data_IF_524736201523
#
_entry.id   IF_524736201523
#
_cell.length_a   1.000
_cell.length_b   1.000
_cell.length_c   1.000
_cell.angle_alpha   90.00
_cell.angle_beta   90.00
_cell.angle_gamma   90.00
#
_symmetry.space_group_name_H-M   'P 1'
#
loop_
_entity.id
_entity.type
_entity.pdbx_description
1 polymer ?
#
# COMPACT_ATOMS: atom_id res chain seq x y z
N UNK A 1 13.41 -24.48 3.14
CA UNK A 1 11.77 -24.66 2.26
C UNK A 1 11.40 -24.44 1.30
N UNK A 2 11.00 -25.48 0.57
CA UNK A 2 10.52 -25.09 -0.99
C UNK A 2 9.00 -24.45 -0.81
N UNK A 3 9.85 -22.81 -1.35
CA UNK A 3 8.53 -22.01 -1.24
C UNK A 3 7.62 -21.36 -2.65
N UNK A 4 6.54 -21.49 -2.51
CA UNK A 4 5.79 -20.97 -4.38
C UNK A 4 5.27 -19.45 -3.36
N UNK A 5 6.04 -18.18 -4.19
CA UNK A 5 5.36 -17.07 -4.50
C UNK A 5 4.27 -16.87 -5.22
N UNK A 6 3.18 -16.62 -5.70
CA UNK A 6 1.97 -15.80 -6.85
C UNK A 6 2.68 -14.73 -6.89
N UNK A 7 3.04 -14.68 -8.27
CA UNK A 7 3.89 -13.34 -8.50
C UNK A 7 3.57 -12.34 -9.85
N UNK A 8 1.95 -13.01 -9.44
CA UNK A 8 1.11 -11.37 -10.75
C UNK A 8 1.46 -10.46 -10.25
N UNK A 9 0.96 -9.80 -9.24
CA UNK A 9 1.07 -8.50 -8.94
C UNK A 9 2.29 -7.93 -8.78
N UNK A 10 3.46 -8.18 -9.01
CA UNK A 10 5.18 -7.78 -9.08
C UNK A 10 5.52 -8.09 -10.92
N UNK A 11 4.45 -8.70 -11.46
CA UNK A 11 4.57 -8.56 -13.45
C UNK A 11 4.62 -7.25 -14.29
N UNK A 12 4.29 -5.70 -13.42
CA UNK A 12 3.82 -4.90 -13.65
C UNK A 12 5.42 -3.81 -13.57
N UNK A 13 5.65 -3.14 -14.17
CA UNK A 13 6.44 -2.00 -14.46
C UNK A 13 6.11 -0.51 -13.51
N UNK A 14 4.37 -0.49 -13.32
CA UNK A 14 4.07 0.55 -12.19
C UNK A 14 3.15 -0.77 -11.55
N UNK A 15 3.82 -0.51 -10.42
CA UNK A 15 3.52 -1.34 -9.46
C UNK A 15 2.46 -0.54 -8.53
N UNK A 16 1.57 -1.43 -8.14
CA UNK A 16 0.21 -0.93 -6.83
C UNK A 16 0.33 -1.06 -5.37
N UNK A 17 0.45 -0.93 -4.56
CA UNK A 17 0.38 -1.06 -3.45
C UNK A 17 0.77 -2.64 -2.97
N UNK A 18 -0.36 -3.40 -3.66
CA UNK A 18 -0.08 -4.80 -3.51
C UNK A 18 1.16 -5.25 -4.25
N UNK A 19 1.74 -4.97 -5.35
CA UNK A 19 2.96 -5.16 -6.02
C UNK A 19 4.12 -4.93 -5.13
N UNK A 20 4.10 -3.37 -4.72
CA UNK A 20 5.43 -2.62 -3.62
C UNK A 20 5.45 -4.10 -3.07
N UNK A 21 4.16 -4.27 -1.94
CA UNK A 21 4.55 -5.00 -0.87
C UNK A 21 5.12 -6.86 -1.06
N UNK A 22 4.31 -7.21 -2.27
CA UNK A 22 5.04 -8.25 -2.42
C UNK A 22 6.36 -8.67 -3.19
N UNK A 23 6.82 -6.98 -3.75
CA UNK A 23 8.36 -7.15 -4.25
C UNK A 23 9.20 -6.67 -2.78
N UNK A 24 8.55 -5.94 -2.20
CA UNK A 24 9.97 -5.83 -0.87
C UNK A 24 10.14 -6.77 -0.03
N UNK A 25 8.83 -7.46 0.57
CA UNK A 25 8.81 -8.51 0.95
C UNK A 25 9.27 -9.93 0.65
N UNK A 26 9.29 -10.47 -0.76
CA UNK A 26 10.32 -11.16 -1.19
C UNK A 26 11.37 -11.48 -1.21
N UNK A 27 11.91 -9.83 -1.50
CA UNK A 27 13.41 -9.51 -1.23
C UNK A 27 13.74 -9.64 -0.42
N UNK A 28 13.03 -9.21 0.74
CA UNK A 28 13.53 -9.49 2.27
C UNK A 28 13.78 -10.93 2.74
N UNK A 29 12.99 -11.66 2.18
CA UNK A 29 12.64 -13.04 2.63
C UNK A 29 13.94 -13.92 1.93
N UNK A 30 14.38 -13.64 0.72
CA UNK A 30 15.22 -14.09 -0.04
C UNK A 30 16.67 -14.07 0.26
N UNK A 31 16.54 -12.89 0.89
CA UNK A 31 18.22 -11.94 0.98
C UNK A 31 18.16 -13.04 2.93
N UNK A 32 17.50 -12.86 3.56
CA UNK A 32 17.38 -13.37 5.08
C UNK A 32 17.49 -14.81 4.93
N UNK A 33 17.12 -15.22 4.50
CA UNK A 33 16.69 -17.34 4.24
C UNK A 33 17.41 -17.83 2.88
N UNK A 34 18.47 -17.48 2.40
CA UNK A 34 19.39 -17.66 1.23
C UNK A 34 19.19 -19.43 1.03
N UNK A 35 19.01 -20.13 2.21
CA UNK A 35 18.95 -21.58 2.17
C UNK A 35 17.58 -22.12 1.33
N UNK A 36 16.58 -21.26 1.19
CA UNK A 36 15.38 -21.95 1.51
C UNK A 36 15.27 -21.76 -0.36
N UNK A 37 14.26 -22.45 -0.87
CA UNK A 37 14.26 -22.50 -2.36
C UNK A 37 12.89 -21.82 -2.68
N UNK A 38 13.08 -20.57 -4.04
CA UNK A 38 11.92 -19.99 -3.93
C UNK A 38 11.44 -20.09 -5.38
N UNK A 39 10.10 -20.26 -5.81
CA UNK A 39 9.54 -20.39 -6.90
C UNK A 39 8.46 -19.33 -7.27
N UNK A 40 8.85 -18.47 -8.03
CA UNK A 40 7.73 -17.24 -8.70
C UNK A 40 6.90 -17.86 -9.46
N UNK A 41 5.59 -17.52 -9.59
CA UNK A 41 4.79 -18.62 -10.57
C UNK A 41 3.71 -17.52 -10.70
N UNK A 42 3.91 -17.10 -12.49
CA UNK A 42 2.73 -15.81 -13.07
C UNK A 42 2.35 -16.39 -14.17
N UNK A 43 1.31 -16.07 -14.55
CA UNK A 43 0.19 -15.76 -16.04
C UNK A 43 1.19 -15.06 -16.87
N UNK A 44 1.77 -15.20 -17.74
CA UNK A 44 2.54 -14.07 -18.22
C UNK A 44 1.73 -13.18 -19.51
N UNK A 45 0.41 -14.12 -20.20
CA UNK A 45 -0.68 -13.93 -20.90
C UNK A 45 -0.19 -13.72 -22.65
N UNK A 46 -0.61 -13.80 -23.54
CA UNK A 46 -0.82 -13.47 -24.68
C UNK A 46 0.52 -12.84 -25.68
N UNK A 47 1.06 -13.02 -26.45
CA UNK A 47 2.67 -13.46 -27.50
C UNK A 47 3.45 -11.74 -27.13
N UNK A 48 2.29 -10.91 -27.12
CA UNK A 48 3.05 -9.00 -27.31
C UNK A 48 3.51 -9.00 -25.51
N UNK A 49 3.38 -9.23 -24.49
CA UNK A 49 3.48 -9.17 -22.94
C UNK A 49 4.48 -9.96 -22.51
N UNK A 50 4.54 -11.04 -23.31
CA UNK A 50 5.38 -12.51 -22.61
C UNK A 50 6.82 -11.83 -22.07
N UNK A 51 7.68 -11.10 -23.67
CA UNK A 51 8.82 -10.79 -23.37
C UNK A 51 8.73 -9.55 -22.29
N UNK A 52 8.22 -8.90 -22.06
CA UNK A 52 8.23 -7.77 -20.77
C UNK A 52 7.97 -8.13 -19.66
N UNK A 53 7.29 -9.11 -19.49
CA UNK A 53 6.74 -9.61 -17.78
C UNK A 53 7.74 -10.61 -17.83
N UNK A 54 8.56 -11.65 -18.67
CA UNK A 54 9.40 -12.50 -18.26
C UNK A 54 11.19 -11.20 -17.52
N UNK A 55 10.90 -10.04 -18.35
CA UNK A 55 12.14 -9.26 -18.44
C UNK A 55 11.56 -8.59 -16.93
N UNK A 56 11.00 -7.95 -16.50
CA UNK A 56 10.12 -7.52 -15.36
C UNK A 56 10.64 -9.26 -14.52
N UNK A 57 10.34 -9.98 -14.37
CA UNK A 57 10.79 -10.81 -13.16
C UNK A 57 12.26 -11.66 -13.24
N UNK A 58 12.42 -11.64 -14.47
CA UNK A 58 14.14 -11.93 -13.98
C UNK A 58 15.03 -11.02 -13.28
N UNK A 59 14.42 -10.23 -12.82
CA UNK A 59 15.12 -9.48 -11.44
C UNK A 59 15.13 -10.21 -10.10
N UNK A 60 13.91 -11.12 -10.30
CA UNK A 60 14.03 -12.11 -9.08
C UNK A 60 14.80 -13.37 -9.12
N UNK A 61 15.34 -13.74 -10.26
CA UNK A 61 16.21 -14.93 -10.29
C UNK A 61 17.61 -14.82 -9.35
N UNK A 62 17.86 -15.83 -8.63
CA UNK A 62 18.89 -15.57 -7.77
C UNK A 62 19.44 -17.51 -7.67
N UNK A 63 20.29 -17.61 -6.96
CA UNK A 63 20.89 -19.00 -6.91
C UNK A 63 20.25 -19.69 -5.90
N UNK A 64 18.91 -19.11 -5.19
CA UNK A 64 18.18 -19.61 -4.17
C UNK A 64 16.56 -19.39 -4.84
N UNK A 65 16.40 -18.76 -6.10
CA UNK A 65 14.97 -18.19 -6.47
C UNK A 65 14.85 -18.40 -8.49
N UNK A 66 13.90 -18.82 -8.52
CA UNK A 66 13.97 -19.53 -9.90
C UNK A 66 12.04 -18.91 -10.44
N UNK A 67 11.67 -18.68 -11.68
CA UNK A 67 10.47 -18.25 -12.35
C UNK A 67 10.23 -18.74 -12.98
N UNK A 68 9.13 -19.37 -13.20
CA UNK A 68 7.64 -20.37 -13.75
C UNK A 68 6.66 -19.29 -14.63
N UNK A 69 6.76 -19.20 -15.63
CA UNK A 69 5.77 -18.68 -16.43
C UNK A 69 4.80 -19.61 -17.27
N UNK A 70 3.27 -19.12 -17.09
CA UNK A 70 2.58 -19.74 -17.93
C UNK A 70 2.09 -19.04 -19.04
N UNK A 71 2.81 -19.26 -20.50
CA UNK A 71 2.43 -18.38 -21.84
C UNK A 71 1.28 -17.79 -22.53
N UNK A 72 0.52 -19.04 -22.22
CA UNK A 72 -0.58 -18.93 -23.52
C UNK A 72 -2.07 -18.50 -22.57
N UNK A 73 -1.81 -17.68 -21.12
CA UNK A 73 -3.34 -17.65 -20.17
C UNK A 73 -2.94 -16.16 -19.68
N UNK A 74 -3.84 -15.26 -19.25
CA UNK A 74 -3.39 -14.55 -18.45
C UNK A 74 -4.25 -14.99 -16.92
N UNK A 75 -3.31 -13.96 -16.19
CA UNK A 75 -4.31 -14.59 -15.22
C UNK A 75 -5.47 -13.80 -15.06
N UNK A 76 -6.48 -13.06 -15.37
CA UNK A 76 -7.49 -12.29 -15.45
C UNK A 76 -8.38 -13.75 -16.28
N UNK A 77 -7.86 -14.13 -17.44
CA UNK A 77 -8.50 -15.21 -17.90
C UNK A 77 -8.69 -16.69 -17.37
N UNK A 78 -7.46 -16.89 -16.67
CA UNK A 78 -7.77 -17.80 -15.58
C UNK A 78 -8.66 -17.37 -14.67
N UNK A 79 -8.98 -16.65 -13.51
CA UNK A 79 -9.92 -16.16 -13.29
C UNK A 79 -11.31 -16.56 -13.54
N UNK A 80 -11.43 -16.33 -14.58
CA UNK A 80 -12.64 -16.15 -15.40
C UNK A 80 -12.90 -17.43 -15.69
N UNK A 81 -12.14 -18.63 -16.02
CA UNK A 81 -12.36 -20.21 -16.39
C UNK A 81 -12.76 -20.71 -15.02
N UNK A 82 -12.30 -20.82 -14.61
CA UNK A 82 -11.89 -20.98 -12.65
C UNK A 82 -13.67 -21.03 -12.50
N UNK A 83 -14.50 -19.52 -13.36
CA UNK A 83 -16.36 -19.80 -12.69
C UNK A 83 -16.69 -20.29 -13.48
N UNK A 84 -16.49 -21.41 -14.37
CA UNK A 84 -17.34 -22.26 -14.91
C UNK A 84 -15.98 -23.33 -15.27
N UNK A 85 -14.99 -23.62 -14.97
CA UNK A 85 -14.48 -24.99 -15.04
C UNK A 85 -13.48 -25.28 -13.91
N UNK A 86 -13.08 -25.93 -12.78
CA UNK A 86 -12.53 -25.97 -11.94
C UNK A 86 -11.18 -26.75 -11.92
N UNK A 87 -10.67 -25.88 -13.36
CA UNK A 87 -8.82 -26.50 -13.19
C UNK A 87 -8.15 -26.40 -12.39
N UNK A 88 -7.68 -27.32 -11.83
CA UNK A 88 -6.65 -26.98 -10.47
C UNK A 88 -5.39 -26.13 -10.61
N UNK A 89 -5.41 -25.29 -10.00
CA UNK A 89 -3.87 -24.33 -10.16
C UNK A 89 -2.45 -25.47 -10.12
N UNK A 90 -2.48 -27.05 -9.75
CA UNK A 90 -1.28 -27.71 -10.20
C UNK A 90 -1.27 -27.94 -11.78
N UNK A 91 -2.00 -27.85 -12.45
CA UNK A 91 -1.98 -28.10 -13.75
C UNK A 91 -1.56 -26.95 -14.73
N UNK A 92 -0.96 -26.13 -14.30
CA UNK A 92 -0.22 -25.03 -14.84
C UNK A 92 0.97 -24.83 -14.37
N UNK A 93 0.82 -24.88 -12.74
CA UNK A 93 2.03 -25.09 -11.75
C UNK A 93 2.04 -26.40 -11.22
N UNK A 94 3.36 -27.84 -12.29
CA UNK A 94 3.03 -29.00 -11.12
C UNK A 94 3.88 -28.72 -9.92
N UNK A 95 4.16 -29.83 -9.36
CA UNK A 95 4.97 -30.01 -8.48
C UNK A 95 4.60 -29.58 -6.75
N UNK A 96 4.29 -30.50 -6.08
CA UNK A 96 4.41 -30.05 -4.54
C UNK A 96 5.46 -28.70 -3.99
N UNK A 97 5.26 -27.91 -3.04
CA UNK A 97 5.78 -27.07 -2.24
C UNK A 97 5.43 -27.15 -1.31
N UNK A 98 6.30 -26.82 -0.18
CA UNK A 98 6.35 -27.05 1.18
C UNK A 98 5.26 -25.76 1.46
N UNK A 99 5.08 -24.53 0.86
CA UNK A 99 4.15 -23.70 1.01
C UNK A 99 4.25 -23.33 -0.35
N UNK A 100 2.73 -22.19 -0.55
CA UNK A 100 2.71 -21.17 -1.52
C UNK A 100 1.65 -20.40 -1.07
N UNK A 101 2.39 -19.00 -0.91
CA UNK A 101 1.42 -18.02 -0.80
C UNK A 101 1.01 -16.55 -2.12
N UNK A 102 0.16 -16.42 -1.87
CA UNK A 102 -0.58 -15.97 -2.40
C UNK A 102 -1.01 -14.29 -1.95
N UNK A 103 -0.40 -13.12 -2.60
CA UNK A 103 -0.58 -12.13 -1.71
C UNK A 103 -1.53 -11.23 -2.46
N UNK A 104 -2.80 -11.60 -3.04
CA UNK A 104 -3.40 -10.72 -3.90
C UNK A 104 -4.97 -11.91 -3.53
N UNK A 105 -5.66 -11.94 -2.36
CA UNK A 105 -7.09 -12.42 -1.77
C UNK A 105 -7.35 -13.34 -1.89
N UNK A 106 -7.02 -13.97 -3.25
CA UNK A 106 -7.48 -15.41 -3.88
C UNK A 106 -6.26 -16.78 -4.10
N UNK A 107 -6.87 -17.53 -3.05
CA UNK A 107 -6.46 -18.87 -3.56
C UNK A 107 -7.27 -19.91 -4.68
N UNK A 108 -7.09 -20.04 -5.61
CA UNK A 108 -7.30 -21.10 -6.42
C UNK A 108 -7.31 -22.53 -6.11
N UNK A 109 -8.68 -23.07 -6.95
CA UNK A 109 -8.23 -24.44 -6.49
C UNK A 109 -7.33 -25.47 -6.68
N UNK A 110 -6.87 -26.33 -6.45
CA UNK A 110 -5.98 -27.44 -6.58
C UNK A 110 -4.63 -27.30 -6.19
N UNK A 111 -4.58 -26.24 -5.44
CA UNK A 111 -2.88 -25.68 -4.84
C UNK A 111 -2.47 -27.21 -4.01
N UNK A 112 -1.42 -27.74 -4.69
CA UNK A 112 -0.62 -28.55 -3.58
C UNK A 112 -0.12 -28.22 -2.71
N UNK A 113 0.23 -28.85 -1.35
CA UNK A 113 0.81 -28.59 -0.01
C UNK A 113 0.32 -26.98 0.73
N UNK A 114 0.78 -27.30 1.58
CA UNK A 114 0.36 -25.64 2.52
C UNK A 114 0.01 -24.48 1.83
N UNK A 115 -1.06 -23.61 1.80
CA UNK A 115 -1.41 -22.72 1.40
C UNK A 115 -1.67 -20.78 2.31
N UNK A 116 -1.00 -20.36 1.91
CA UNK A 116 -1.25 -19.04 2.78
C UNK A 116 -1.70 -18.08 2.20
N UNK A 117 -2.68 -17.34 1.99
CA UNK A 117 -3.39 -15.95 1.69
C UNK A 117 -2.74 -14.74 2.71
N UNK A 118 -2.19 -13.26 1.66
CA UNK A 118 -2.56 -12.19 2.28
C UNK A 118 -3.70 -11.43 1.70
N UNK A 119 -4.19 -11.01 3.00
CA UNK A 119 -5.66 -9.74 2.60
C UNK A 119 -5.39 -8.40 2.84
N UNK A 120 -5.17 -7.53 1.80
CA UNK A 120 -4.14 -6.58 2.80
C UNK A 120 -6.07 -5.43 2.81
N UNK A 121 -6.92 -5.31 2.47
CA UNK A 121 -8.39 -4.72 2.86
C UNK A 121 -9.62 -5.34 2.28
N UNK A 122 -10.35 -4.86 3.06
CA UNK A 122 -11.54 -5.80 2.34
C UNK A 122 -12.68 -4.05 2.49
N UNK A 123 -12.14 -3.09 1.16
CA UNK A 123 -12.83 -2.19 0.62
C UNK A 123 -13.50 -2.23 -0.10
N UNK A 124 -13.57 -3.65 -0.78
CA UNK A 124 -14.71 -4.10 -1.79
C UNK A 124 -15.80 -4.07 -1.07
N UNK A 125 -15.92 -4.21 0.27
CA UNK A 125 -17.13 -4.45 1.29
C UNK A 125 -17.51 -3.39 1.66
N UNK A 126 -16.59 -2.58 2.02
CA UNK A 126 -16.99 -1.43 2.78
C UNK A 126 -17.46 -0.31 2.19
N UNK A 127 -16.90 -0.18 0.85
CA UNK A 127 -16.93 1.09 0.17
C UNK A 127 -17.08 0.19 -1.42
N UNK A 128 -17.88 -0.14 -1.49
CA UNK A 128 -17.92 -0.79 -3.20
C UNK A 128 -18.06 0.02 -4.40
N UNK A 129 -18.68 0.96 -3.83
CA UNK A 129 -18.67 2.05 -5.14
C UNK A 129 -16.90 2.67 -5.64
N UNK A 130 -15.97 2.33 -4.60
CA UNK A 130 -14.70 2.81 -5.25
C UNK A 130 -13.87 1.96 -5.61
N UNK A 131 -14.32 0.44 -5.80
CA UNK A 131 -13.78 -0.24 -6.32
C UNK A 131 -14.07 -1.17 -8.02
N UNK A 132 -13.70 -1.72 -8.81
CA UNK A 132 -13.77 -1.64 -9.78
C UNK A 132 -15.27 -2.92 -9.75
N UNK A 133 -16.40 -2.50 -10.30
CA UNK A 133 -17.13 -3.65 -10.79
C UNK A 133 -17.02 -4.99 -10.54
N UNK A 134 -16.00 -5.67 -11.89
CA UNK A 134 -15.41 -6.65 -12.13
C UNK A 134 -14.51 -7.23 -10.40
N UNK A 135 -13.77 -6.25 -9.87
CA UNK A 135 -12.33 -6.90 -8.65
C UNK A 135 -13.72 -7.49 -7.92
N UNK A 136 -14.52 -6.01 -7.37
CA UNK A 136 -15.40 -6.56 -6.29
C UNK A 136 -16.78 -7.77 -6.48
N UNK A 137 -17.14 -8.01 -8.08
CA UNK A 137 -17.73 -9.29 -7.89
C UNK A 137 -17.03 -10.59 -7.47
N UNK A 138 -15.52 -10.69 -8.34
CA UNK A 138 -14.64 -11.98 -7.97
C UNK A 138 -14.60 -11.75 -7.01
N UNK A 139 -14.48 -10.69 -5.94
CA UNK A 139 -13.53 -10.69 -4.82
C UNK A 139 -14.81 -11.13 -3.54
N UNK A 140 -16.39 -10.65 -3.76
CA UNK A 140 -17.21 -11.03 -3.10
C UNK A 140 -17.70 -12.78 -3.33
N UNK A 141 -17.33 -13.21 -4.85
CA UNK A 141 -18.12 -14.78 -4.63
C UNK A 141 -17.12 -15.48 -4.48
N UNK A 142 -15.66 -15.57 -4.12
CA UNK A 142 -14.55 -16.06 -4.20
C UNK A 142 -14.00 -15.78 -2.70
N UNK A 143 -13.77 -14.59 -1.79
CA UNK A 143 -12.88 -14.59 -0.55
C UNK A 143 -13.22 -15.55 0.38
N UNK A 144 -14.77 -15.59 0.51
CA UNK A 144 -15.34 -16.67 1.32
C UNK A 144 -14.73 -18.23 1.56
N UNK A 145 -14.42 -18.77 0.14
CA UNK A 145 -13.89 -20.35 -0.26
C UNK A 145 -12.46 -19.78 0.26
N UNK A 146 -11.54 -18.99 -0.18
CA UNK A 146 -10.37 -18.71 -0.17
C UNK A 146 -9.89 -18.71 1.15
N UNK A 147 -10.67 -18.36 2.08
CA UNK A 147 -10.12 -18.37 3.69
C UNK A 147 -10.30 -19.53 4.28
N UNK A 148 -11.14 -20.04 3.68
CA UNK A 148 -11.58 -21.56 4.18
C UNK A 148 -10.46 -22.42 3.68
N UNK A 149 -9.65 -22.38 2.30
CA UNK A 149 -8.85 -23.05 1.89
C UNK A 149 -7.69 -22.76 2.10
N UNK A 150 -7.51 -21.71 3.12
CA UNK A 150 -6.01 -21.18 3.49
C UNK A 150 -5.59 -22.01 4.82
N UNK A 151 -4.59 -22.52 4.91
CA UNK A 151 -3.98 -23.09 6.31
C UNK A 151 -3.56 -22.16 7.24
N UNK A 152 -3.03 -20.92 6.42
CA UNK A 152 -2.82 -19.38 7.47
C UNK A 152 -3.34 -17.84 6.44
N UNK A 153 -3.84 -17.14 7.23
CA UNK A 153 -3.98 -15.65 6.67
C UNK A 153 -3.58 -14.46 7.18
N UNK A 154 -2.71 -13.97 6.59
CA UNK A 154 -1.72 -12.87 6.57
C UNK A 154 -3.21 -11.80 6.55
N UNK A 155 -2.79 -10.83 7.46
CA UNK A 155 -3.47 -9.31 7.17
C UNK A 155 -2.42 -8.12 7.38
N UNK A 156 -2.98 -6.96 6.83
CA UNK A 156 -1.99 -6.03 6.30
C UNK A 156 -1.94 -4.89 8.16
N UNK A 157 -3.02 -5.28 8.67
CA UNK A 157 -3.09 -4.47 9.90
C UNK A 157 -3.75 -5.36 11.00
N UNK A 158 -4.15 -4.92 12.41
CA UNK A 158 -4.87 -5.73 13.18
C UNK A 158 -6.52 -4.88 12.68
N UNK A 159 -6.57 -3.55 12.49
CA UNK A 159 -8.04 -3.13 11.50
C UNK A 159 -8.79 -4.61 10.73
N UNK A 160 -7.71 -4.77 9.22
CA UNK A 160 -8.17 -5.69 8.32
C UNK A 160 -8.53 -6.77 9.06
N UNK A 161 -7.74 -7.43 10.32
CA UNK A 161 -7.42 -8.50 10.95
C UNK A 161 -9.75 -8.71 11.73
N UNK A 162 -9.33 -7.82 12.67
CA UNK A 162 -10.78 -7.45 12.71
C UNK A 162 -12.17 -7.67 11.95
N UNK A 163 -11.56 -6.81 10.70
CA UNK A 163 -13.09 -7.24 10.05
C UNK A 163 -13.24 -8.28 9.09
N UNK A 164 -12.07 -8.96 9.01
CA UNK A 164 -11.89 -10.66 8.90
C UNK A 164 -12.95 -11.51 9.77
N UNK A 165 -12.57 -11.28 10.80
CA UNK A 165 -13.61 -11.58 11.99
C UNK A 165 -15.23 -10.85 12.04
N UNK A 166 -15.16 -10.27 12.07
CA UNK A 166 -16.40 -9.37 11.98
C UNK A 166 -16.96 -9.97 10.83
N UNK A 167 -16.71 -10.31 9.95
CA UNK A 167 -17.44 -10.09 8.28
C UNK A 167 -17.64 -11.45 7.99
N UNK A 168 -16.82 -12.44 8.13
CA UNK A 168 -16.46 -13.76 7.73
C UNK A 168 -16.19 -14.63 8.60
N UNK A 169 -16.28 -14.61 9.55
CA UNK A 169 -16.06 -15.42 10.83
C UNK A 169 -14.55 -15.90 11.08
N UNK A 170 -13.58 -15.58 10.20
CA UNK A 170 -12.22 -15.94 10.82
C UNK A 170 -11.60 -16.06 12.09
N UNK A 171 -11.68 -16.73 12.74
CA UNK A 171 -10.96 -16.66 14.11
C UNK A 171 -9.50 -16.05 14.55
N UNK A 172 -9.19 -15.65 15.36
CA UNK A 172 -7.98 -14.58 15.29
C UNK A 172 -6.42 -15.65 15.13
N UNK A 173 -6.71 -16.53 15.57
CA UNK A 173 -5.49 -17.68 15.74
C UNK A 173 -5.36 -18.66 14.09
N UNK A 174 -5.85 -17.99 13.18
CA UNK A 174 -5.95 -18.30 11.83
C UNK A 174 -5.04 -17.15 10.98
N UNK A 175 -5.22 -16.18 12.00
CA UNK A 175 -4.55 -14.85 11.37
C UNK A 175 -3.32 -14.69 11.77
N UNK A 176 -2.26 -13.69 11.24
CA UNK A 176 -1.16 -13.29 11.72
C UNK A 176 -1.17 -11.75 10.76
N UNK A 177 -0.96 -10.46 11.80
CA UNK A 177 -0.84 -8.90 11.21
C UNK A 177 1.11 -9.16 10.54
N UNK A 178 0.92 -8.79 9.41
CA UNK A 178 2.18 -8.61 8.45
C UNK A 178 1.88 -6.76 8.34
N UNK A 179 3.01 -6.12 9.06
CA UNK A 179 2.98 -4.66 8.70
C UNK A 179 3.74 -4.40 7.61
N UNK A 180 3.53 -3.56 6.29
CA UNK A 180 4.31 -3.43 5.76
C UNK A 180 5.81 -2.23 6.16
N UNK A 181 7.19 -2.50 5.30
CA UNK A 181 7.78 -1.86 5.85
C UNK A 181 8.12 -0.42 4.56
N UNK A 182 9.39 0.25 4.78
CA UNK A 182 8.88 1.27 3.59
C UNK A 182 10.63 1.15 3.27
N UNK A 183 11.28 1.65 2.15
CA UNK A 183 12.66 1.59 1.71
C UNK A 183 13.31 2.74 2.15
N UNK A 184 14.16 2.01 3.37
CA UNK A 184 14.79 3.45 4.12
C UNK A 184 15.96 4.16 3.35
N UNK A 185 16.24 3.74 2.33
CA UNK A 185 17.65 4.53 1.71
C UNK A 185 16.60 5.64 1.37
N UNK A 186 15.59 5.50 0.47
CA UNK A 186 14.40 6.76 -0.18
C UNK A 186 14.00 7.07 0.60
N UNK A 187 13.12 6.97 1.43
CA UNK A 187 12.29 7.24 2.67
C UNK A 187 13.50 7.52 3.87
N UNK A 188 14.28 8.91 3.80
CA UNK A 188 14.69 9.50 5.46
C UNK A 188 14.64 10.73 5.07
N UNK A 189 14.96 11.44 6.47
CA UNK A 189 15.34 12.97 6.33
C UNK A 189 16.28 13.28 5.00
N UNK A 190 16.34 14.47 4.40
CA UNK A 190 16.72 14.84 3.37
C UNK A 190 17.18 16.25 3.53
N UNK A 191 18.76 16.68 3.73
CA UNK A 191 18.81 18.36 3.27
C UNK A 191 17.87 18.82 2.53
N UNK A 192 17.70 20.18 2.71
CA UNK A 192 17.58 21.30 1.23
C UNK A 192 18.40 21.34 -0.18
N UNK A 193 19.34 20.73 0.28
CA UNK A 193 20.41 20.58 -0.94
C UNK A 193 20.33 20.03 -1.86
N UNK A 194 19.80 18.37 -1.06
CA UNK A 194 19.41 17.39 -1.97
C UNK A 194 18.06 17.53 -2.47
N UNK A 195 17.34 18.32 -2.30
CA UNK A 195 15.81 18.62 -2.45
C UNK A 195 16.15 19.49 -3.42
N UNK A 196 16.42 20.50 -3.46
CA UNK A 196 16.79 21.89 -4.02
C UNK A 196 15.57 21.74 -5.20
N UNK A 197 16.75 21.12 -6.70
CA UNK A 197 16.15 20.79 -7.79
C UNK A 197 14.91 20.64 -8.40
N UNK A 198 14.50 19.27 -7.30
CA UNK A 198 13.39 19.32 -7.57
C UNK A 198 12.21 20.02 -7.02
N UNK A 199 12.29 20.58 -6.32
CA UNK A 199 11.40 22.02 -5.40
C UNK A 199 11.42 23.31 -6.34
N UNK A 200 12.62 23.55 -6.74
CA UNK A 200 12.76 24.69 -7.84
C UNK A 200 12.14 24.50 -9.06
N UNK A 201 12.18 23.60 -9.69
CA UNK A 201 11.71 22.93 -11.05
C UNK A 201 10.19 23.42 -10.66
N UNK A 202 9.31 23.08 -9.06
CA UNK A 202 7.92 23.38 -9.21
C UNK A 202 7.30 24.33 -8.45
N UNK A 203 8.62 25.42 -8.31
CA UNK A 203 7.89 26.55 -7.79
C UNK A 203 8.03 26.46 -6.45
N UNK A 204 8.19 25.86 -5.57
CA UNK A 204 8.18 24.98 -4.23
C UNK A 204 9.33 25.43 -3.44
N UNK A 205 8.74 26.00 -1.90
CA UNK A 205 9.83 26.44 -0.49
C UNK A 205 9.94 25.42 0.00
N UNK A 206 11.22 25.37 0.78
CA UNK A 206 11.59 24.75 1.79
C UNK A 206 10.41 24.79 3.01
N UNK A 207 9.61 23.71 3.49
CA UNK A 207 8.31 23.52 3.92
C UNK A 207 7.54 24.33 3.86
N UNK A 208 7.32 24.95 2.54
CA UNK A 208 6.15 26.29 2.37
C UNK A 208 4.73 25.34 1.74
N UNK A 209 4.91 23.69 1.51
CA UNK A 209 3.89 23.18 0.95
C UNK A 209 2.86 22.19 1.78
N UNK A 210 1.98 21.99 1.25
CA UNK A 210 1.02 20.87 1.57
C UNK A 210 1.65 19.57 0.49
N UNK A 211 1.59 18.13 0.90
CA UNK A 211 1.50 17.27 -0.12
C UNK A 211 0.48 15.89 0.22
N UNK A 212 -0.19 15.65 -1.07
CA UNK A 212 -0.56 14.21 -1.04
C UNK A 212 -0.58 13.61 -2.14
N UNK A 213 0.03 12.28 -1.98
CA UNK A 213 0.50 10.90 -2.45
C UNK A 213 -0.49 10.11 -2.86
N UNK A 214 -1.09 10.18 -4.08
CA UNK A 214 -2.02 8.73 -4.01
C UNK A 214 -2.50 8.78 -5.59
N UNK A 215 -3.31 7.63 -5.88
CA UNK A 215 -4.54 7.56 -7.38
C UNK A 215 -5.60 8.40 -6.61
N UNK A 216 -5.95 9.23 -7.77
CA UNK A 216 -6.89 10.07 -7.46
C UNK A 216 -8.29 9.15 -7.63
N UNK A 217 -8.95 8.92 -6.30
CA UNK A 217 -10.39 8.03 -6.64
C UNK A 217 -10.62 8.77 -5.34
N UNK A 218 -12.15 8.27 -5.02
CA UNK A 218 -13.15 8.55 -4.36
C UNK A 218 -13.00 8.15 -2.68
N UNK A 219 -12.16 7.09 -2.42
CA UNK A 219 -11.72 6.62 -1.55
C UNK A 219 -10.62 6.89 -0.74
N UNK A 220 -10.01 7.96 -1.34
CA UNK A 220 -8.82 8.90 -0.60
C UNK A 220 -9.28 10.06 -0.33
N UNK A 221 -10.58 10.90 -0.21
CA UNK A 221 -11.46 11.80 -0.02
C UNK A 221 -10.79 13.01 -0.60
N UNK A 222 -10.38 12.97 -1.83
CA UNK A 222 -9.30 14.42 -2.07
C UNK A 222 -10.58 15.56 -2.48
N UNK A 223 -11.83 15.47 -3.13
CA UNK A 223 -13.06 16.28 -2.56
C UNK A 223 -12.94 17.22 -1.71
N UNK A 224 -13.16 16.18 -0.39
CA UNK A 224 -13.37 16.93 0.74
C UNK A 224 -12.32 17.51 1.39
N UNK A 225 -11.00 17.10 1.19
CA UNK A 225 -9.79 17.53 1.42
C UNK A 225 -9.35 18.92 0.66
N UNK A 226 -9.86 18.76 -0.58
CA UNK A 226 -10.04 20.28 -1.21
C UNK A 226 -11.08 21.70 -0.94
N UNK A 227 -11.83 21.16 -0.19
CA UNK A 227 -13.16 21.77 0.12
C UNK A 227 -12.53 22.81 1.41
N UNK A 228 -11.76 21.70 2.62
CA UNK A 228 -11.15 21.99 3.65
C UNK A 228 -10.00 23.26 3.56
N UNK A 229 -9.01 22.17 2.66
CA UNK A 229 -8.08 23.45 2.14
C UNK A 229 -8.59 24.54 1.73
N UNK A 230 -9.90 24.80 0.71
CA UNK A 230 -10.28 26.18 0.34
C UNK A 230 -10.69 27.04 1.35
N UNK A 231 -11.43 26.10 2.57
CA UNK A 231 -11.66 26.98 3.83
C UNK A 231 -10.60 27.29 4.61
N UNK A 232 -9.06 26.75 4.56
CA UNK A 232 -7.72 26.89 5.26
C UNK A 232 -7.29 28.52 4.61
N UNK A 233 -7.15 28.43 2.96
CA UNK A 233 -6.82 29.70 2.52
C UNK A 233 -7.58 30.35 3.21
N UNK A 234 -8.83 30.68 2.83
CA UNK A 234 -9.86 31.87 3.06
C UNK A 234 -9.60 32.09 4.67
N UNK A 235 -9.27 31.28 6.01
CA UNK A 235 -9.08 31.68 6.79
C UNK A 235 -7.57 32.23 6.92
N UNK A 236 -6.07 31.98 6.67
CA UNK A 236 -5.29 32.29 6.60
C UNK A 236 -4.90 33.64 5.58
N UNK A 237 -5.64 33.88 4.17
CA UNK A 237 -5.81 35.16 3.75
C UNK A 237 -6.21 36.06 4.57
N UNK A 238 -7.65 36.05 5.45
CA UNK A 238 -7.84 36.54 6.19
C UNK A 238 -7.00 37.20 7.46
N UNK A 239 -6.59 36.59 7.50
CA UNK A 239 -5.51 36.65 8.70
C UNK A 239 -4.26 37.36 8.32
N UNK A 240 -3.88 37.62 7.01
CA UNK A 240 -2.66 37.63 6.56
C UNK A 240 -1.21 36.87 6.59
N UNK A 241 -1.78 36.08 7.00
CA UNK A 241 -1.03 34.50 6.91
C UNK A 241 -0.24 34.13 5.25
N UNK A 242 0.85 33.60 5.39
CA UNK A 242 1.33 32.92 4.00
C UNK A 242 0.04 31.67 3.95
N UNK A 243 0.27 31.36 2.99
CA UNK A 243 -0.95 30.12 2.55
C UNK A 243 -0.12 28.76 1.42
N UNK A 244 0.69 27.72 2.72
CA UNK A 244 1.10 26.75 1.70
C UNK A 244 -0.12 26.31 0.91
N UNK A 245 0.73 26.01 -0.66
CA UNK A 245 0.40 25.47 -1.86
C UNK A 245 0.26 24.05 -1.26
N UNK A 246 -1.17 23.47 -1.98
CA UNK A 246 -1.42 22.07 -1.51
C UNK A 246 -0.82 21.08 -2.99
N UNK A 247 0.18 20.41 -3.13
CA UNK A 247 0.48 19.75 -3.98
C UNK A 247 -0.43 18.31 -4.05
N UNK A 248 -0.73 17.48 -5.28
CA UNK A 248 -1.47 16.56 -5.64
C UNK A 248 -1.00 15.76 -6.66
N UNK A 249 0.23 14.79 -5.96
CA UNK A 249 0.83 13.59 -6.66
C UNK A 249 0.23 12.53 -6.70
N UNK A 250 0.05 11.77 -7.96
CA UNK A 250 -0.24 9.55 -8.11
C UNK A 250 -0.78 10.55 -9.65
N UNK A 251 -1.53 8.97 -9.78
CA UNK A 251 -2.00 8.81 -10.99
C UNK A 251 -3.53 9.26 -11.28
N UNK A 252 -3.52 10.06 -12.32
CA UNK A 252 -5.01 10.26 -12.63
C UNK A 252 -6.19 9.10 -12.42
N UNK A 253 -7.28 9.28 -11.34
CA UNK A 253 -7.88 8.21 -11.40
C UNK A 253 -8.98 8.46 -12.49
N UNK A 254 -10.01 7.73 -12.27
CA UNK A 254 -11.27 7.78 -12.97
C UNK A 254 -12.63 9.10 -12.13
N UNK A 255 -11.88 9.31 -11.42
CA UNK A 255 -12.52 10.76 -10.73
C UNK A 255 -11.80 12.18 -10.76
N UNK A 256 -11.05 12.06 -11.56
CA UNK A 256 -9.73 13.10 -11.70
C UNK A 256 -11.19 14.41 -12.74
N UNK A 257 -11.81 14.86 -13.37
CA UNK A 257 -12.52 15.45 -13.74
C UNK A 257 -13.31 16.44 -12.71
N UNK A 258 -13.88 15.15 -12.07
CA UNK A 258 -14.54 15.84 -10.49
C UNK A 258 -13.96 16.91 -9.59
N UNK A 259 -12.47 15.93 -9.75
CA UNK A 259 -11.50 16.88 -8.91
C UNK A 259 -11.34 18.31 -9.44
N UNK A 260 -11.17 18.29 -10.64
CA UNK A 260 -10.50 19.83 -11.11
C UNK A 260 -11.65 20.81 -11.08
N UNK A 261 -13.09 20.24 -11.57
CA UNK A 261 -14.29 20.89 -11.23
C UNK A 261 -13.94 21.58 -9.85
N UNK A 262 -14.46 20.41 -8.71
CA UNK A 262 -13.78 21.05 -7.13
C UNK A 262 -12.97 22.27 -7.48
N UNK A 263 -11.58 22.22 -7.64
CA UNK A 263 -10.70 22.98 -7.50
C UNK A 263 -11.72 24.22 -8.21
N UNK A 264 -11.48 24.40 -9.28
CA UNK A 264 -12.32 25.74 -9.86
C UNK A 264 -13.54 26.22 -9.48
N UNK A 265 -14.18 25.33 -8.56
CA UNK A 265 -15.82 26.02 -7.75
C UNK A 265 -15.20 26.66 -6.54
N UNK A 266 -13.98 26.12 -5.94
CA UNK A 266 -13.74 26.75 -4.63
C UNK A 266 -12.63 28.03 -4.89
N UNK A 267 -12.26 28.10 -6.33
CA UNK A 267 -11.52 29.64 -6.42
C UNK A 267 -9.94 29.52 -5.88
N UNK A 268 -9.87 28.34 -6.02
CA UNK A 268 -8.01 27.84 -5.44
C UNK A 268 -7.05 27.50 -6.22
N UNK A 269 -7.09 27.37 -8.31
CA UNK A 269 -6.49 27.11 -8.97
C UNK A 269 -4.87 27.27 -8.77
N UNK A 270 -4.93 28.75 -8.32
CA UNK A 270 -3.14 29.06 -8.17
C UNK A 270 -2.71 28.56 -6.71
N UNK A 271 -3.37 28.02 -6.02
CA UNK A 271 -3.11 27.28 -4.93
C UNK A 271 -3.10 25.91 -4.86
N UNK A 272 -3.13 25.05 -5.96
CA UNK A 272 -3.03 23.91 -5.99
C UNK A 272 -1.91 23.75 -7.06
N UNK A 273 -0.98 22.79 -6.85
CA UNK A 273 -0.01 22.27 -8.03
C UNK A 273 -0.70 20.54 -8.33
N UNK A 274 -0.79 20.77 -9.40
CA UNK A 274 -1.16 19.20 -10.38
C UNK A 274 0.06 18.26 -10.87
N UNK A 275 1.04 17.39 -9.74
CA UNK A 275 2.29 17.01 -9.94
C UNK A 275 2.31 15.79 -10.76
N UNK A 276 1.30 15.55 -11.24
CA UNK A 276 0.72 14.15 -11.68
C UNK A 276 1.64 13.06 -11.23
N UNK A 277 2.24 12.17 -12.30
CA UNK A 277 2.71 10.79 -11.84
C UNK A 277 4.26 10.94 -11.01
N UNK A 278 4.77 10.62 -10.14
CA UNK A 278 6.33 11.64 -9.63
C UNK A 278 7.56 10.02 -9.60
N UNK A 279 8.46 10.47 -9.94
CA UNK A 279 9.14 9.23 -9.51
C UNK A 279 10.32 9.32 -8.36
N UNK A 280 10.21 8.10 -8.20
CA UNK A 280 10.73 7.57 -6.51
C UNK A 280 11.43 8.85 -5.77
N UNK A 281 12.48 9.30 -7.32
CA UNK A 281 13.48 10.71 -6.17
C UNK A 281 12.26 11.62 -6.06
N UNK A 282 11.39 11.89 -6.97
CA UNK A 282 10.80 13.19 -6.61
C UNK A 282 10.02 12.97 -5.34
N UNK A 283 9.37 11.61 -5.25
CA UNK A 283 8.38 11.37 -3.79
C UNK A 283 9.01 11.40 -2.39
N UNK A 284 10.21 11.39 -2.66
CA UNK A 284 11.41 11.19 -1.55
C UNK A 284 11.66 12.59 -1.32
N UNK A 285 11.97 13.57 -1.94
CA UNK A 285 12.13 15.11 -1.78
C UNK A 285 11.06 15.60 -1.88
N UNK A 286 9.80 15.62 -2.30
CA UNK A 286 8.41 16.03 -2.02
C UNK A 286 7.84 15.69 -0.23
N UNK A 287 8.06 14.71 0.00
CA UNK A 287 7.90 13.37 1.10
C UNK A 287 8.80 14.92 2.46
N UNK A 288 10.44 14.69 2.26
CA UNK A 288 11.06 14.89 2.95
C UNK A 288 11.09 16.55 3.35
N UNK A 289 10.41 17.26 2.46
CA UNK A 289 10.75 18.89 2.89
C UNK A 289 9.31 19.81 2.42
N UNK A 290 7.91 18.63 2.47
CA UNK A 290 6.39 19.10 2.92
C UNK A 290 7.09 20.11 4.35
N UNK A 291 5.76 20.76 4.42
CA UNK A 291 5.07 21.38 5.83
C UNK A 291 4.25 20.39 6.12
N UNK A 292 3.41 19.92 5.71
CA UNK A 292 2.88 18.50 5.99
C UNK A 292 2.25 17.63 4.89
N UNK A 293 2.46 15.89 5.13
CA UNK A 293 1.62 15.47 4.24
C UNK A 293 0.11 15.23 4.56
N UNK A 294 -0.89 15.35 4.07
CA UNK A 294 -2.05 15.28 4.19
C UNK A 294 -2.66 14.13 3.36
N UNK A 295 -3.31 13.36 3.99
CA UNK A 295 -3.83 11.67 3.60
C UNK A 295 -5.71 11.35 4.62
N UNK A 296 -6.19 12.05 4.52
CA UNK A 296 -7.74 12.09 4.99
C UNK A 296 -8.21 10.95 4.26
N UNK A 297 -7.96 9.42 4.26
CA UNK A 297 -8.44 8.61 3.00
C UNK A 297 -9.86 8.12 4.06
N UNK A 298 -10.93 7.62 3.40
CA UNK A 298 -11.91 6.90 4.50
C UNK A 298 -11.36 5.49 4.52
N UNK A 299 -10.66 5.06 3.84
CA UNK A 299 -10.53 3.84 4.01
C UNK A 299 -8.91 3.23 3.83
N UNK A 300 -8.14 2.56 4.83
CA UNK A 300 -6.51 2.12 4.25
C UNK A 300 -6.95 0.94 4.71
N UNK A 301 -6.16 -0.35 4.15
CA UNK A 301 -5.26 -1.39 4.62
C UNK A 301 -4.51 -1.27 5.77
N UNK A 302 -3.72 -0.31 5.52
CA UNK A 302 -2.60 -0.11 6.25
C UNK A 302 -1.80 1.49 5.90
N UNK A 303 -1.61 2.01 5.17
CA UNK A 303 -1.38 3.53 4.79
C UNK A 303 0.04 3.76 4.23
N UNK A 304 1.06 2.90 3.65
CA UNK A 304 2.08 3.36 3.01
C UNK A 304 2.80 4.69 2.68
N UNK A 305 1.95 5.03 2.40
CA UNK A 305 2.12 6.88 1.82
C UNK A 305 2.50 7.47 3.47
N UNK A 306 1.33 7.10 4.33
CA UNK A 306 1.91 7.75 5.53
C UNK A 306 2.84 7.29 6.57
N UNK A 307 3.23 6.15 6.29
CA UNK A 307 4.31 5.55 6.90
C UNK A 307 5.61 5.86 5.86
N UNK A 308 5.87 6.35 5.07
CA UNK A 308 7.01 6.27 3.40
C UNK A 308 7.10 8.56 3.95
N UNK A 309 5.20 8.76 4.41
CA UNK A 309 5.49 10.27 5.17
C UNK A 309 6.64 10.71 6.08
N UNK A 310 6.12 9.85 7.07
CA UNK A 310 6.67 10.18 8.33
C UNK A 310 8.36 9.29 8.05
N UNK A 311 8.39 8.68 7.97
CA UNK A 311 9.81 7.86 7.44
C UNK A 311 10.99 9.00 6.82
N UNK A 312 10.45 9.88 6.35
CA UNK A 312 10.89 11.30 5.65
C UNK A 312 10.63 12.06 6.59
N UNK A 313 10.15 12.62 7.87
CA UNK A 313 10.10 13.19 8.80
C UNK A 313 9.26 14.38 8.16
N UNK A 314 8.30 14.27 7.19
CA UNK A 314 7.21 14.93 7.07
C UNK A 314 6.10 15.03 8.47
N UNK A 315 5.53 15.81 8.91
CA UNK A 315 4.26 16.10 9.98
C UNK A 315 3.13 15.06 8.90
N UNK A 316 2.57 14.50 9.53
CA UNK A 316 1.65 13.91 9.09
C UNK A 316 -0.20 14.50 9.24
N UNK A 317 -1.32 14.79 8.72
CA UNK A 317 -2.38 15.02 8.92
C UNK A 317 -3.06 14.23 8.43
N UNK A 318 -3.89 12.80 9.02
CA UNK A 318 -4.53 11.50 8.36
C UNK A 318 -5.86 11.77 9.08
N UNK A 319 -6.80 10.53 8.57
CA UNK A 319 -8.12 10.56 9.18
C UNK A 319 -7.89 9.06 10.42
N UNK A 320 -8.93 9.04 11.55
CA UNK A 320 -8.92 8.54 12.47
C UNK A 320 -9.62 7.13 12.37
N UNK A 321 -9.57 6.94 10.94
CA UNK A 321 -10.15 5.68 10.90
C UNK A 321 -9.53 4.48 10.40
N UNK A 322 -10.22 3.15 9.77
CA UNK A 322 -9.16 2.32 9.14
C UNK A 322 -8.11 1.87 10.01
N UNK A 323 -7.14 1.51 8.95
CA UNK A 323 -5.52 1.18 9.75
C UNK A 323 -4.64 2.44 10.04
N UNK A 324 -5.24 3.48 9.49
CA UNK A 324 -4.24 4.86 9.49
C UNK A 324 -3.68 5.16 10.96
N UNK A 325 -4.94 5.15 12.17
CA UNK A 325 -3.96 5.17 13.60
C UNK A 325 -3.50 4.18 14.45
N UNK A 326 -3.86 2.95 13.35
CA UNK A 326 -2.42 1.97 13.76
C UNK A 326 -1.42 2.16 13.35
N UNK A 327 -1.17 3.07 12.38
CA UNK A 327 0.26 3.44 11.66
C UNK A 327 0.74 3.99 12.39
N UNK A 328 0.09 5.43 12.61
CA UNK A 328 0.92 6.86 13.19
C UNK A 328 1.14 6.69 14.83
N UNK A 329 0.52 6.14 15.54
CA UNK A 329 -0.29 6.20 16.43
C UNK A 329 -0.53 7.88 17.21
N UNK A 330 0.16 7.84 18.17
CA UNK A 330 -0.17 9.70 18.43
C UNK A 330 0.77 10.35 17.38
N UNK A 331 1.13 10.19 16.50
CA UNK A 331 2.44 11.17 15.89
C UNK A 331 1.76 12.01 14.81
N UNK A 332 0.50 11.96 14.43
CA UNK A 332 0.25 12.91 13.66
C UNK A 332 -1.18 13.12 14.23
N UNK A 333 -1.71 14.68 13.06
CA UNK A 333 -2.77 15.18 13.43
C UNK A 333 -3.82 14.28 12.46
N UNK A 334 -4.41 13.58 13.66
CA UNK A 334 -6.02 13.12 12.97
C UNK A 334 -7.27 13.40 13.14
N UNK A 335 -8.15 13.37 11.89
CA UNK A 335 -9.29 14.03 12.14
C UNK A 335 -10.27 12.83 11.74
N UNK A 336 -11.82 13.36 11.77
CA UNK A 336 -12.56 12.53 11.33
C UNK A 336 -12.86 12.83 9.59
N UNK A 337 -12.74 11.50 9.13
CA UNK A 337 -12.61 11.77 7.23
C UNK A 337 -13.90 12.60 6.57
N UNK A 338 -15.08 12.56 7.39
CA UNK A 338 -16.29 12.99 7.35
C UNK A 338 -16.38 14.95 7.75
N UNK A 339 -15.99 14.66 8.82
CA UNK A 339 -15.80 16.33 8.95
C UNK A 339 -14.81 17.42 8.46
N UNK A 340 -15.50 18.02 7.38
CA UNK A 340 -14.41 18.86 6.56
C UNK A 340 -14.03 20.42 7.59
N UNK A 341 -14.85 20.35 8.82
CA UNK A 341 -14.48 21.72 9.44
C UNK A 341 -12.90 21.23 10.35
N UNK A 342 -13.24 19.85 10.71
CA UNK A 342 -11.52 19.14 11.26
C UNK A 342 -10.74 18.78 10.47
N UNK A 343 -11.13 18.72 9.26
CA UNK A 343 -9.91 18.73 8.64
C UNK A 343 -9.18 19.90 8.20
N UNK A 344 -10.02 20.99 8.31
CA UNK A 344 -9.43 22.42 8.01
C UNK A 344 -8.57 22.86 9.02
N UNK A 345 -9.40 22.52 10.48
CA UNK A 345 -8.51 23.05 11.34
C UNK A 345 -7.26 22.51 11.20
N UNK A 346 -6.90 21.06 11.45
CA UNK A 346 -5.76 20.39 11.22
C UNK A 346 -5.19 20.89 10.35
N UNK A 347 -5.00 21.29 9.21
CA UNK A 347 -4.52 21.95 8.04
C UNK A 347 -3.87 23.42 8.80
N UNK A 348 -5.03 23.90 9.13
CA UNK A 348 -4.50 25.53 9.50
C UNK A 348 -3.72 25.28 10.59
N UNK A 349 -3.88 24.43 11.51
CA UNK A 349 -2.65 24.11 12.91
C UNK A 349 -1.27 24.18 11.94
N UNK A 350 -1.38 22.72 11.05
CA UNK A 350 0.05 22.99 10.33
C UNK A 350 0.58 23.78 9.49
N UNK A 351 -0.55 24.83 9.60
CA UNK A 351 0.31 25.65 8.65
C UNK A 351 0.69 26.55 9.30
N UNK A 352 0.59 26.89 10.59
CA UNK A 352 1.04 28.21 11.34
C UNK A 352 1.33 28.11 12.96
N UNK A 353 1.74 26.68 13.12
CA UNK A 353 2.20 26.02 14.62
C UNK A 353 3.73 25.02 14.14
N UNK A 354 4.96 25.90 14.53
CA UNK A 354 5.83 25.29 13.95
C UNK A 354 6.49 24.42 14.84
N UNK A 355 6.18 24.18 16.24
CA UNK A 355 6.67 23.71 17.31
C UNK A 355 5.10 22.49 17.17
N UNK A 356 4.24 22.43 16.52
CA UNK A 356 3.58 21.74 16.53
C UNK A 356 4.29 19.97 15.36
N UNK A 357 5.08 21.18 14.08
CA UNK A 357 5.35 20.20 12.74
C UNK A 357 6.78 19.63 13.68
N UNK A 358 7.41 20.63 14.19
CA UNK A 358 8.78 19.78 14.48
C UNK A 358 8.83 18.70 15.76
N UNK A 359 7.41 18.46 16.50
CA UNK A 359 7.58 17.21 17.46
C UNK A 359 6.42 16.20 16.61
N UNK A 360 5.73 16.68 16.23
CA UNK A 360 5.04 15.65 14.97
C UNK A 360 6.49 14.76 14.01
N UNK A 361 6.97 15.35 13.09
CA UNK A 361 8.02 14.99 12.73
C UNK A 361 8.89 14.26 13.23
N UNK A 362 9.73 14.66 14.35
CA UNK A 362 10.35 13.57 15.34
C UNK A 362 9.84 12.47 15.74
N UNK A 363 8.61 12.33 16.01
CA UNK A 363 7.63 11.38 16.82
C UNK A 363 7.54 10.28 15.42
N UNK A 364 6.80 10.78 14.73
CA UNK A 364 6.63 10.64 13.11
C UNK A 364 7.81 9.32 12.65
N UNK A 365 9.17 10.20 12.85
CA UNK A 365 10.24 9.31 12.43
C UNK A 365 10.52 8.58 13.09
N UNK A 366 11.12 8.56 14.70
CA UNK A 366 10.64 7.35 15.77
C UNK A 366 9.75 6.29 15.30
N UNK A 367 8.61 6.53 15.36
CA UNK A 367 7.39 5.77 15.07
C UNK A 367 7.81 4.78 13.66
N UNK A 368 8.21 5.55 12.34
CA UNK A 368 8.27 4.69 10.88
C UNK A 368 9.37 3.80 11.69
N UNK A 369 10.48 3.94 12.01
CA UNK A 369 11.49 2.82 12.60
C UNK A 369 11.25 1.64 12.98
N UNK A 370 9.51 1.72 13.54
CA UNK A 370 9.12 0.52 14.20
C UNK A 370 8.80 -0.47 13.17
N UNK A 371 8.60 -0.21 11.71
CA UNK A 371 8.28 -0.88 10.59
C UNK A 371 9.02 -1.14 9.71
N UNK A 372 9.48 -2.37 8.91
CA UNK A 372 10.72 -2.78 8.58
C UNK A 372 9.87 -4.34 7.25
N UNK A 373 10.18 -4.37 6.59
CA UNK A 373 10.26 -5.57 5.48
C UNK A 373 11.19 -6.90 5.93
N UNK A 374 12.33 -6.78 6.87
CA UNK A 374 12.86 -7.55 7.45
C UNK A 374 12.22 -8.09 8.90
N UNK A 375 11.61 -7.56 9.47
CA UNK A 375 10.78 -7.81 10.85
C UNK A 375 9.84 -8.69 10.44
N UNK A 376 9.09 -7.94 9.39
CA UNK A 376 8.12 -8.64 8.43
C UNK A 376 8.36 -9.90 8.06
N UNK A 377 9.28 -10.38 7.21
CA UNK A 377 9.99 -11.02 6.60
C UNK A 377 10.16 -12.36 7.88
N UNK A 378 11.05 -12.04 9.07
CA UNK A 378 11.66 -12.89 10.13
C UNK A 378 9.61 -13.67 11.30
N UNK A 379 8.71 -12.73 10.65
CA UNK A 379 7.60 -12.98 11.56
C UNK A 379 6.94 -14.05 10.40
N UNK A 380 6.71 -13.89 9.10
CA UNK A 380 5.95 -14.33 8.22
C UNK A 380 6.87 -15.83 7.89
N UNK A 381 8.14 -15.79 7.93
CA UNK A 381 9.04 -17.17 7.82
C UNK A 381 8.98 -17.90 9.37
N UNK A 382 8.35 -17.24 10.42
CA UNK A 382 8.21 -18.04 11.46
C UNK A 382 7.08 -18.71 11.48
N UNK A 383 5.88 -18.03 10.93
CA UNK A 383 4.40 -18.32 10.43
C UNK A 383 4.52 -19.45 9.40
N UNK A 384 5.19 -19.47 8.27
CA UNK A 384 5.64 -20.84 7.66
C UNK A 384 5.92 -22.17 8.17
N UNK A 385 6.87 -22.01 8.79
CA UNK A 385 7.75 -23.16 10.29
C UNK A 385 6.68 -23.31 10.52
N UNK A 386 5.73 -23.04 11.49
CA UNK A 386 4.20 -23.43 12.22
C UNK A 386 3.04 -24.03 11.15
N UNK A 387 3.18 -23.83 9.89
CA UNK A 387 2.12 -23.73 9.26
C UNK A 387 2.69 -25.50 8.34
N UNK A 388 3.69 -25.57 8.36
CA UNK A 388 4.35 -26.59 7.33
C UNK A 388 5.07 -27.60 8.09
N UNK A 389 5.23 -27.78 9.91
CA UNK A 389 5.82 -28.43 10.58
C UNK A 389 4.95 -28.41 11.73
N UNK A 390 4.25 -27.67 12.12
CA UNK A 390 3.21 -27.81 13.39
C UNK A 390 3.87 -26.92 14.11
N UNK A 391 3.11 -26.26 15.80
CA UNK A 391 3.95 -25.34 16.40
C UNK A 391 5.02 -26.29 17.34
N UNK A 392 5.11 -27.46 17.85
CA UNK A 392 6.20 -28.32 18.32
C UNK A 392 7.07 -28.38 17.17
N UNK A 393 7.71 -28.30 16.33
CA UNK A 393 8.52 -28.20 15.20
C UNK A 393 10.16 -27.84 15.59
N UNK A 394 10.15 -27.00 16.45
CA UNK A 394 11.26 -26.34 16.56
C UNK A 394 12.55 -26.60 17.57
N UNK A 395 12.33 -27.95 18.29
CA UNK A 395 13.37 -28.28 19.47
C UNK A 395 14.01 -29.49 19.09
N UNK A 396 14.95 -29.62 17.74
CA UNK A 396 15.65 -30.32 17.14
C UNK A 396 16.45 -29.89 16.17
N UNK A 397 17.05 -29.02 15.71
CA UNK A 397 18.15 -28.96 15.16
C UNK A 397 19.44 -28.02 15.82
#
# INVERSE_FOLDING_TARGET
>A
MKIRFEGTPVCSEQLTGIGIHEKELCKAMISLYPEDKYDFTYFSGVRGRIKRKRRIMQQYVTESSDIKDFPIMTAGLYRLIQGLLPIPFSFFFPGKRDITHFFNFLIPPGVRGKKVVTVHDLAFVRYPETVAYRTRKVLSLRLKKTLKRADHIFVASEFTGRELTELYGVPKERMTVVYAGFDREMFRHREYDECRAVLESRGLTDKGYFFYLGTIEPRKNIERMIIAYAETVRRLESEGKEVPPLVLGGKLGWYYDQILERIKSEGIEDKIILAGYLSDSDKACLYARARAFVFPSLYEGFGIPVLEAMASGAPVLTANVSSLPEVTGECAVLCDPFDTAGICDGLYRLATDDTLCESLAKQGYERAAMFSWEETAKLMRKVYDEVVYGKEGKINN
#
